data_IF_426754548775
#
_entry.id   IF_426754548775
#
_cell.length_a   1.000
_cell.length_b   1.000
_cell.length_c   1.000
_cell.angle_alpha   90.00
_cell.angle_beta   90.00
_cell.angle_gamma   90.00
#
_symmetry.space_group_name_H-M   'P 1'
#
loop_
_entity.id
_entity.type
_entity.pdbx_description
1 polymer ?
#
# COMPACT_ATOMS: atom_id res chain seq x y z
N UNK A 1 -9.14 -8.23 19.66
CA UNK A 1 -9.22 -7.65 20.99
C UNK A 1 -7.68 -7.94 22.23
N UNK A 2 -6.97 -9.08 21.54
CA UNK A 2 -6.18 -9.22 22.79
C UNK A 2 -4.71 -8.54 22.21
N UNK A 3 -4.81 -8.12 20.50
CA UNK A 3 -3.73 -7.20 20.56
C UNK A 3 -4.02 -6.11 20.32
N UNK A 4 -5.23 -5.27 20.12
CA UNK A 4 -5.54 -4.18 20.58
C UNK A 4 -5.05 -3.49 21.87
N UNK A 5 -5.24 -4.27 23.05
CA UNK A 5 -4.87 -4.41 24.60
C UNK A 5 -3.07 -4.70 24.57
N UNK A 6 -2.59 -4.83 23.59
CA UNK A 6 -1.29 -5.28 23.94
C UNK A 6 -0.75 -3.98 23.11
N UNK A 7 -1.16 -3.36 21.74
CA UNK A 7 -1.08 -2.23 21.41
C UNK A 7 -1.10 -0.89 22.26
N UNK A 8 -2.11 -0.75 23.15
CA UNK A 8 -2.91 0.34 24.06
C UNK A 8 -1.82 0.04 25.36
N UNK A 9 -1.29 -0.48 25.66
CA UNK A 9 0.10 -1.05 26.64
C UNK A 9 1.13 -0.46 26.54
N UNK A 10 1.59 -0.26 24.96
CA UNK A 10 2.96 -0.49 24.53
C UNK A 10 3.51 0.63 25.11
N UNK A 11 4.53 1.27 25.36
CA UNK A 11 5.34 1.76 25.68
C UNK A 11 6.03 2.77 24.27
N UNK A 12 5.49 4.16 23.94
CA UNK A 12 6.82 4.21 23.09
C UNK A 12 8.41 4.62 22.99
N UNK A 13 9.12 3.70 22.15
CA UNK A 13 10.69 3.15 21.49
C UNK A 13 10.92 4.82 21.61
N UNK A 14 10.19 5.90 21.06
CA UNK A 14 11.06 6.97 21.16
C UNK A 14 9.86 8.07 21.07
N UNK A 15 10.53 9.34 21.22
CA UNK A 15 9.49 10.35 21.20
C UNK A 15 8.77 10.53 19.62
N UNK A 16 7.57 10.78 20.00
CA UNK A 16 6.73 11.13 18.69
C UNK A 16 6.87 12.20 18.35
N UNK A 17 6.60 12.07 16.77
CA UNK A 17 7.09 13.41 15.45
C UNK A 17 8.69 13.64 15.71
N UNK A 18 9.31 12.50 15.85
CA UNK A 18 10.57 12.88 15.86
C UNK A 18 11.22 12.18 14.56
N UNK A 19 11.25 10.88 14.29
CA UNK A 19 11.04 10.05 13.30
C UNK A 19 10.20 9.39 12.52
N UNK A 20 10.84 8.77 11.49
CA UNK A 20 10.02 8.15 10.40
C UNK A 20 10.30 6.54 10.53
N UNK A 21 9.13 5.96 10.86
CA UNK A 21 9.36 4.52 11.32
C UNK A 21 7.64 4.01 10.77
N UNK A 22 7.58 3.13 9.34
CA UNK A 22 6.82 2.52 8.79
C UNK A 22 6.14 1.37 9.84
N UNK A 23 5.17 1.49 9.99
CA UNK A 23 4.64 0.87 11.04
C UNK A 23 3.40 0.10 10.19
N UNK A 24 3.51 -1.14 9.43
CA UNK A 24 2.90 -2.24 9.29
C UNK A 24 1.88 -2.82 8.93
N UNK A 25 1.84 -3.50 10.26
CA UNK A 25 0.90 -4.19 10.68
C UNK A 25 0.47 -3.33 12.47
N UNK A 26 0.94 -2.74 13.01
CA UNK A 26 0.18 -2.07 14.78
C UNK A 26 -0.70 -1.18 14.04
N UNK A 27 -0.36 -0.08 12.91
CA UNK A 27 -1.24 1.16 13.06
C UNK A 27 -2.82 0.57 11.85
N UNK A 28 -2.77 -0.39 10.74
CA UNK A 28 -3.62 -1.27 10.84
C UNK A 28 -4.87 -1.45 11.88
N UNK A 29 -4.06 -2.37 12.49
CA UNK A 29 -5.40 -2.66 13.87
C UNK A 29 -6.14 -1.43 14.35
N UNK A 30 -5.12 -0.37 14.75
CA UNK A 30 -5.59 0.90 15.07
C UNK A 30 -6.71 1.71 14.30
N UNK A 31 -6.25 1.80 12.80
CA UNK A 31 -7.14 2.45 12.39
C UNK A 31 -8.47 1.49 11.79
N UNK A 32 -8.49 0.45 11.77
CA UNK A 32 -9.56 -0.79 11.55
C UNK A 32 -10.25 -0.83 13.04
N UNK A 33 -9.57 -0.59 14.45
CA UNK A 33 -10.89 -0.58 14.99
C UNK A 33 -11.27 0.99 15.32
N UNK A 34 -10.12 2.00 14.71
CA UNK A 34 -10.96 3.47 14.44
C UNK A 34 -12.41 3.29 14.07
N UNK A 35 -12.26 2.25 12.89
CA UNK A 35 -13.32 2.28 11.56
C UNK A 35 -14.53 1.91 12.19
N UNK A 36 -14.25 0.34 13.04
CA UNK A 36 -15.54 0.01 13.36
C UNK A 36 -16.04 0.79 14.83
N UNK A 37 -15.73 1.47 15.47
CA UNK A 37 -16.39 2.37 16.39
C UNK A 37 -17.05 3.82 15.73
N UNK A 38 -16.77 4.24 14.69
CA UNK A 38 -17.03 5.41 13.88
C UNK A 38 -18.18 4.58 13.10
N UNK A 39 -18.27 3.59 12.30
CA UNK A 39 -19.26 3.15 11.59
C UNK A 39 -20.25 2.00 11.93
N UNK A 40 -19.99 1.22 12.60
CA UNK A 40 -20.61 0.06 13.57
C UNK A 40 -20.26 -0.99 12.95
N UNK A 41 -19.31 -1.28 11.94
CA UNK A 41 -19.33 -2.43 10.75
C UNK A 41 -17.66 -2.71 11.09
N UNK A 42 -17.45 -3.85 11.09
CA UNK A 42 -16.00 -4.37 10.44
C UNK A 42 -15.67 -4.15 9.41
N UNK A 43 -14.31 -4.24 9.71
CA UNK A 43 -13.45 -3.64 8.72
C UNK A 43 -13.48 -4.39 7.01
N UNK A 44 -14.15 -5.85 7.57
CA UNK A 44 -14.82 -6.24 6.13
C UNK A 44 -15.82 -6.19 5.60
N UNK A 45 -16.51 -5.67 6.51
CA UNK A 45 -18.07 -5.63 6.32
C UNK A 45 -17.88 -3.91 5.20
N UNK A 46 -16.97 -3.12 6.10
CA UNK A 46 -16.68 -1.89 5.35
C UNK A 46 -16.19 -1.80 4.03
N UNK A 47 -15.08 -2.03 4.10
CA UNK A 47 -14.85 -2.30 2.25
C UNK A 47 -15.69 -2.92 1.61
N UNK A 48 -16.09 -4.37 1.71
CA UNK A 48 -17.50 -4.55 1.12
C UNK A 48 -18.28 -3.58 0.49
N UNK A 49 -19.09 -2.98 1.62
CA UNK A 49 -20.16 -1.77 1.19
C UNK A 49 -19.53 -0.26 0.44
N UNK A 50 -18.45 -0.32 0.79
CA UNK A 50 -17.68 1.08 0.15
C UNK A 50 -16.70 0.92 -0.84
N UNK A 51 -16.27 -0.21 -1.26
CA UNK A 51 -15.16 -0.19 -2.47
C UNK A 51 -15.50 -1.80 -3.11
N UNK A 52 -15.72 -2.69 -2.76
CA UNK A 52 -16.32 -4.22 -3.08
C UNK A 52 -17.17 -3.82 -3.79
N UNK A 53 -18.30 -3.76 -3.48
CA UNK A 53 -19.81 -3.82 -4.11
C UNK A 53 -19.59 -2.76 -4.94
N UNK A 54 -19.72 -1.30 -4.36
CA UNK A 54 -19.42 -0.41 -5.44
C UNK A 54 -19.06 -0.36 -6.52
N UNK A 55 -17.86 -0.69 -6.60
CA UNK A 55 -16.44 -0.87 -7.69
C UNK A 55 -16.77 -2.46 -8.70
N UNK A 56 -17.95 -3.81 -8.29
CA UNK A 56 -17.80 -4.67 -8.91
C UNK A 56 -16.29 -5.54 -8.68
N UNK A 57 -16.15 -5.61 -7.45
CA UNK A 57 -14.41 -6.22 -7.02
C UNK A 57 -14.15 -7.07 -6.23
N UNK A 58 -15.07 -8.43 -6.80
CA UNK A 58 -15.45 -9.76 -5.89
C UNK A 58 -14.15 -9.83 -5.00
N UNK A 59 -13.15 -9.98 -5.76
CA UNK A 59 -12.01 -10.48 -4.71
C UNK A 59 -11.68 -9.48 -3.44
N UNK A 60 -11.77 -8.03 -3.96
CA UNK A 60 -10.94 -7.24 -3.34
C UNK A 60 -11.55 -7.06 -1.65
N UNK A 61 -10.92 -7.89 -0.86
CA UNK A 61 -11.22 -7.73 0.65
C UNK A 61 -10.44 -7.95 1.54
N UNK A 62 -10.44 -7.55 2.76
CA UNK A 62 -10.01 -8.31 3.88
C UNK A 62 -10.09 -10.00 4.29
N UNK A 63 -8.96 -10.83 4.08
CA UNK A 63 -9.10 -12.09 4.32
C UNK A 63 -10.37 -12.86 3.19
N UNK A 64 -9.50 -14.41 2.59
CA UNK A 64 -10.82 -14.99 1.87
C UNK A 64 -11.57 -15.39 1.88
N UNK A 65 -12.85 -15.64 1.13
CA UNK A 65 -13.98 -15.85 0.81
C UNK A 65 -13.72 -17.06 0.76
N UNK A 66 -14.29 -18.11 1.27
CA UNK A 66 -14.01 -20.01 1.52
C UNK A 66 -14.26 -20.41 -0.13
N UNK A 67 -14.99 -19.40 -0.98
CA UNK A 67 -15.48 -20.04 -2.42
C UNK A 67 -14.39 -19.86 -3.17
N UNK A 68 -12.90 -18.88 -2.83
CA UNK A 68 -11.94 -18.28 -3.73
C UNK A 68 -11.04 -18.98 -3.40
N UNK A 69 -10.77 -19.93 -1.92
CA UNK A 69 -9.93 -20.83 -1.58
C UNK A 69 -8.82 -21.56 -2.63
N UNK A 70 -9.45 -22.32 -3.40
CA UNK A 70 -9.00 -23.27 -4.82
C UNK A 70 -8.19 -21.67 -5.68
N UNK A 71 -8.31 -20.70 -6.10
CA UNK A 71 -7.80 -19.52 -6.95
C UNK A 71 -7.00 -19.29 -6.31
N UNK A 72 -6.72 -18.93 -5.09
CA UNK A 72 -5.53 -17.81 -4.64
C UNK A 72 -4.11 -18.76 -4.41
N UNK A 73 -3.71 -17.97 -5.09
CA UNK A 73 -2.30 -18.32 -5.96
C UNK A 73 -1.48 -18.03 -4.27
N UNK A 74 -0.46 -19.04 -4.11
CA UNK A 74 0.29 -19.48 -2.64
C UNK A 74 1.76 -18.76 -2.89
N UNK A 75 2.13 -18.10 -1.80
CA UNK A 75 3.74 -17.25 -1.58
C UNK A 75 4.20 -18.70 -1.47
N UNK A 76 5.82 -18.05 -1.96
CA UNK A 76 7.02 -18.91 -1.98
C UNK A 76 8.41 -17.88 -1.96
N UNK A 77 8.79 -18.81 -0.88
CA UNK A 77 10.01 -18.01 -0.14
C UNK A 77 10.80 -18.23 -1.86
N UNK A 78 11.44 -17.52 -2.26
CA UNK A 78 12.04 -17.33 -3.64
C UNK A 78 13.86 -16.46 -3.47
N UNK A 79 14.69 -16.54 -4.09
CA UNK A 79 15.99 -15.58 -3.78
C UNK A 79 17.14 -16.12 -3.11
N UNK A 80 17.73 -14.91 -2.85
CA UNK A 80 18.93 -16.03 -2.02
C UNK A 80 18.34 -16.38 -1.07
N UNK A 81 18.26 -18.04 -0.13
CA UNK A 81 18.92 -17.74 1.79
C UNK A 81 19.24 -16.42 2.15
N UNK A 82 18.70 -15.68 2.84
CA UNK A 82 18.77 -15.09 4.21
C UNK A 82 20.05 -15.76 5.07
N UNK A 83 21.17 -15.33 4.94
CA UNK A 83 22.25 -15.47 5.22
C UNK A 83 22.96 -13.96 6.18
N UNK A 84 22.91 -14.08 7.56
CA UNK A 84 23.56 -13.38 8.37
C UNK A 84 22.99 -12.20 8.70
N UNK A 85 22.47 -11.65 8.45
CA UNK A 85 22.10 -9.92 8.50
C UNK A 85 20.65 -9.94 7.45
N UNK A 86 19.63 -10.44 6.81
CA UNK A 86 18.52 -10.34 6.14
C UNK A 86 17.41 -10.83 7.14
N UNK A 87 17.80 -11.97 8.09
CA UNK A 87 16.48 -12.58 8.80
C UNK A 87 16.56 -12.15 10.25
N UNK A 88 17.59 -11.33 10.27
CA UNK A 88 17.74 -10.54 11.58
C UNK A 88 17.05 -9.29 11.03
N UNK A 89 17.00 -8.53 10.01
CA UNK A 89 16.21 -7.32 9.68
C UNK A 89 15.07 -7.85 9.59
N UNK A 90 14.50 -9.04 8.88
CA UNK A 90 12.69 -9.73 9.31
C UNK A 90 12.76 -10.31 10.16
N UNK A 91 13.47 -10.82 11.24
CA UNK A 91 12.99 -10.77 12.51
C UNK A 91 12.63 -9.60 13.39
N UNK A 92 13.47 -8.57 12.77
CA UNK A 92 12.99 -6.66 13.55
C UNK A 92 11.58 -6.48 13.08
N UNK A 93 11.27 -6.76 11.73
CA UNK A 93 10.44 -5.91 10.56
C UNK A 93 8.80 -6.78 10.78
N UNK A 94 8.90 -8.05 10.89
CA UNK A 94 7.93 -8.99 10.32
C UNK A 94 7.65 -10.01 11.99
N UNK A 95 8.49 -9.42 13.06
CA UNK A 95 8.56 -10.76 14.17
C UNK A 95 9.09 -12.61 13.66
N UNK A 96 9.74 -12.32 12.66
CA UNK A 96 10.26 -13.84 12.28
C UNK A 96 10.52 -13.79 10.63
N UNK A 97 11.47 -14.90 10.47
CA UNK A 97 12.02 -15.11 9.20
C UNK A 97 11.07 -14.95 8.20
N UNK A 98 11.79 -14.86 6.98
CA UNK A 98 11.56 -14.97 5.05
C UNK A 98 10.08 -16.29 5.35
N UNK A 99 10.44 -18.01 5.79
CA UNK A 99 9.73 -18.55 5.45
C UNK A 99 8.33 -18.55 6.82
N UNK A 100 9.13 -18.39 7.50
CA UNK A 100 7.86 -18.05 8.60
C UNK A 100 6.70 -17.56 7.86
N UNK A 101 7.40 -16.42 7.47
CA UNK A 101 6.29 -15.31 7.01
C UNK A 101 5.73 -15.98 5.51
N UNK A 102 6.10 -16.25 4.55
CA UNK A 102 5.54 -17.18 3.54
C UNK A 102 4.79 -18.21 3.99
N UNK A 103 4.87 -19.06 5.06
CA UNK A 103 4.28 -20.10 5.93
C UNK A 103 3.07 -19.50 6.48
N UNK A 104 3.05 -18.84 7.45
CA UNK A 104 1.47 -17.75 7.77
C UNK A 104 0.69 -17.32 6.88
N UNK A 105 1.23 -16.68 5.44
CA UNK A 105 0.17 -16.25 4.79
C UNK A 105 -0.13 -17.12 3.65
N UNK A 106 0.04 -18.10 3.93
CA UNK A 106 -0.36 -19.37 3.16
C UNK A 106 -1.54 -20.32 4.19
N UNK A 107 -1.65 -19.89 5.49
CA UNK A 107 -2.33 -20.82 6.19
C UNK A 107 -3.64 -20.40 6.39
N UNK A 108 -4.68 -21.59 6.35
CA UNK A 108 -5.74 -20.93 6.14
C UNK A 108 -6.75 -20.02 7.37
N UNK A 109 -5.86 -20.44 8.49
CA UNK A 109 -6.35 -19.04 9.65
C UNK A 109 -5.91 -17.98 9.32
N UNK A 110 -5.12 -17.39 8.68
CA UNK A 110 -4.30 -15.67 8.36
C UNK A 110 -5.66 -15.59 7.13
N UNK A 111 -5.63 -16.88 6.17
CA UNK A 111 -6.97 -15.96 5.11
C UNK A 111 -8.25 -16.01 5.62
N UNK A 112 -8.47 -16.67 6.59
CA UNK A 112 -9.79 -16.72 7.17
C UNK A 112 -10.25 -15.27 8.32
N UNK A 113 -8.88 -14.43 8.63
CA UNK A 113 -8.97 -13.44 9.83
C UNK A 113 -8.81 -11.92 8.54
N UNK A 114 -9.19 -11.14 9.29
CA UNK A 114 -8.78 -9.83 9.25
C UNK A 114 -7.46 -9.18 9.59
N UNK A 115 -6.66 -9.23 8.86
CA UNK A 115 -5.59 -8.64 9.46
C UNK A 115 -5.37 -7.22 8.48
N UNK A 116 -5.59 -5.93 8.99
CA UNK A 116 -6.00 -4.55 8.79
C UNK A 116 -4.44 -4.38 7.56
N UNK A 117 -3.14 -4.81 7.97
CA UNK A 117 -1.86 -4.04 6.56
C UNK A 117 -1.76 -5.05 6.03
N UNK A 118 -2.28 -6.43 5.40
CA UNK A 118 -1.49 -7.34 5.55
C UNK A 118 -1.84 -8.30 4.52
N UNK A 119 -3.30 -8.34 4.46
CA UNK A 119 -3.83 -9.60 3.85
C UNK A 119 -5.62 -8.71 3.16
N UNK A 120 -5.52 -7.81 2.28
CA UNK A 120 -6.17 -7.68 1.25
C UNK A 120 -5.96 -8.73 -0.15
N UNK A 121 -7.08 -9.55 -0.29
CA UNK A 121 -7.06 -10.64 -1.41
C UNK A 121 -7.96 -10.37 -3.04
N UNK A 122 -7.11 -9.71 -3.68
CA UNK A 122 -7.32 -9.21 -5.08
C UNK A 122 -6.56 -9.78 -5.95
N UNK A 123 -7.21 -9.38 -7.50
CA UNK A 123 -6.56 -9.75 -8.83
C UNK A 123 -5.83 -8.72 -8.75
N UNK A 124 -4.57 -8.41 -9.54
CA UNK A 124 -3.77 -7.37 -10.14
C UNK A 124 -4.71 -6.09 -10.99
N UNK A 125 -5.94 -6.66 -11.77
CA UNK A 125 -6.49 -5.80 -12.27
C UNK A 125 -7.86 -5.33 -11.44
N UNK A 126 -7.94 -5.59 -10.21
CA UNK A 126 -8.76 -5.04 -9.58
C UNK A 126 -8.12 -4.14 -8.67
N UNK A 127 -6.93 -4.54 -8.26
CA UNK A 127 -6.26 -3.66 -7.41
C UNK A 127 -5.27 -2.47 -8.21
N UNK A 128 -5.16 -2.86 -9.99
CA UNK A 128 -5.10 -1.71 -10.50
C UNK A 128 -6.53 -0.44 -10.82
N UNK A 129 -7.54 -0.93 -10.79
CA UNK A 129 -8.90 -0.31 -10.77
C UNK A 129 -9.28 0.30 -9.10
N UNK A 130 -8.40 0.02 -8.41
CA UNK A 130 -8.41 0.83 -6.56
C UNK A 130 -8.18 1.84 -6.79
N UNK A 131 -6.22 1.76 -7.70
CA UNK A 131 -5.87 3.10 -7.83
C UNK A 131 -5.93 3.82 -9.32
N UNK A 132 -6.49 2.94 -9.62
CA UNK A 132 -7.13 4.24 -11.01
C UNK A 132 -8.46 4.97 -10.46
N UNK A 133 -9.16 4.54 -9.70
CA UNK A 133 -10.49 5.50 -8.87
C UNK A 133 -9.99 6.55 -8.01
N UNK A 134 -8.94 6.38 -7.07
CA UNK A 134 -7.57 7.19 -6.50
C UNK A 134 -7.20 8.62 -7.34
N UNK A 135 -6.65 7.80 -8.75
CA UNK A 135 -5.89 8.83 -9.62
C UNK A 135 -7.14 9.60 -10.37
N UNK A 136 -8.14 8.96 -10.22
CA UNK A 136 -9.33 9.83 -10.52
C UNK A 136 -10.14 10.60 -9.79
N UNK A 137 -9.47 11.32 -8.77
CA UNK A 137 -10.04 11.69 -7.23
C UNK A 137 -11.32 11.51 -6.60
N UNK A 138 -11.12 9.93 -6.56
CA UNK A 138 -12.09 8.95 -5.85
C UNK A 138 -13.48 8.14 -6.71
N UNK A 139 -13.68 8.74 -8.04
CA UNK A 139 -14.65 8.34 -9.10
C UNK A 139 -14.27 6.75 -9.82
N UNK A 140 -15.38 6.01 -10.47
CA UNK A 140 -15.42 5.34 -10.44
C UNK A 140 -16.23 5.04 -11.23
N UNK A 141 -15.84 4.73 -13.39
CA UNK A 141 -17.11 4.51 -14.00
C UNK A 141 -18.31 5.41 -13.79
N UNK A 142 -18.37 6.98 -13.19
CA UNK A 142 -19.37 7.75 -13.49
C UNK A 142 -19.75 7.83 -12.05
N UNK A 143 -19.35 6.78 -11.15
CA UNK A 143 -19.64 6.90 -10.05
C UNK A 143 -19.04 7.53 -8.22
N UNK A 144 -18.93 8.03 -7.68
CA UNK A 144 -18.20 8.89 -6.49
C UNK A 144 -18.38 7.61 -5.76
N UNK A 145 -16.96 7.13 -5.31
CA UNK A 145 -16.79 5.98 -4.27
C UNK A 145 -16.31 6.65 -2.95
N UNK A 146 -15.64 7.60 -3.29
CA UNK A 146 -14.80 8.30 -1.83
C UNK A 146 -14.82 9.47 -2.07
N UNK A 147 -14.68 10.31 -1.66
CA UNK A 147 -14.70 12.42 -1.74
C UNK A 147 -13.52 12.59 -2.65
N UNK A 148 -13.72 13.98 -3.05
CA UNK A 148 -12.10 14.20 -3.76
C UNK A 148 -11.31 14.87 -2.90
N UNK A 149 -12.04 15.10 -1.42
CA UNK A 149 -11.66 16.15 -0.80
C UNK A 149 -10.61 14.93 0.15
N UNK A 150 -11.29 13.59 0.48
CA UNK A 150 -10.66 12.64 1.34
C UNK A 150 -9.16 12.00 0.26
N UNK A 151 -9.57 12.14 -0.96
CA UNK A 151 -7.89 11.26 -2.03
C UNK A 151 -6.85 12.79 -1.52
N UNK A 152 -7.89 13.63 -1.82
CA UNK A 152 -6.82 14.88 -1.89
C UNK A 152 -5.92 14.73 -0.10
N UNK A 153 -6.64 15.01 0.74
CA UNK A 153 -5.59 14.61 2.30
C UNK A 153 -5.30 13.62 2.30
N UNK A 154 -5.45 12.44 1.97
CA UNK A 154 -5.10 11.26 1.98
C UNK A 154 -3.68 10.99 1.38
N UNK A 155 -3.34 11.52 0.04
CA UNK A 155 -2.00 12.10 -0.78
C UNK A 155 -1.25 13.00 -0.34
N UNK A 156 -2.12 14.18 0.49
CA UNK A 156 -1.19 15.10 0.42
C UNK A 156 0.36 14.91 1.32
N UNK A 157 1.66 15.56 0.72
CA UNK A 157 2.86 14.99 1.31
C UNK A 157 2.97 15.53 2.85
N UNK A 158 3.05 14.37 3.88
CA UNK A 158 3.14 15.08 5.12
C UNK A 158 4.51 14.95 6.06
N UNK A 159 5.24 14.28 5.02
CA UNK A 159 7.01 14.20 4.99
C UNK A 159 8.03 14.81 4.06
N UNK A 160 8.99 15.10 3.92
CA UNK A 160 10.03 15.30 3.27
C UNK A 160 10.84 14.22 3.16
N UNK A 161 11.68 13.97 2.05
CA UNK A 161 12.81 12.66 2.17
C UNK A 161 13.31 12.55 3.02
N UNK A 162 13.32 11.44 3.83
CA UNK A 162 13.67 10.39 5.48
C UNK A 162 14.32 9.21 5.16
N UNK A 163 14.96 8.85 6.03
CA UNK A 163 15.67 7.60 6.52
C UNK A 163 14.14 7.07 7.18
N UNK A 164 13.74 5.76 6.42
CA UNK A 164 12.75 5.16 7.30
C UNK A 164 13.29 4.24 8.53
N UNK A 165 13.18 4.56 9.63
CA UNK A 165 14.29 3.45 10.71
C UNK A 165 13.48 2.06 10.55
N UNK A 166 12.68 1.43 9.71
CA UNK A 166 12.22 0.24 9.63
C UNK A 166 12.25 -0.48 8.41
N UNK A 167 12.54 0.06 7.43
CA UNK A 167 12.65 0.09 5.84
C UNK A 167 14.29 0.23 5.68
N UNK A 168 14.90 1.63 6.62
CA UNK A 168 16.29 1.41 5.95
C UNK A 168 16.61 1.88 5.06
N UNK A 169 15.74 2.86 4.31
CA UNK A 169 15.79 3.49 2.92
C UNK A 169 15.12 4.65 3.12
N UNK A 170 15.18 6.16 2.27
CA UNK A 170 14.93 6.94 2.34
C UNK A 170 13.45 6.61 1.86
N UNK A 171 12.17 7.34 2.29
CA UNK A 171 11.00 7.39 2.06
C UNK A 171 10.36 8.71 2.41
N UNK A 172 9.36 8.83 1.59
CA UNK A 172 8.60 10.12 1.81
C UNK A 172 6.88 9.60 2.08
N UNK A 173 5.99 9.98 2.94
CA UNK A 173 4.86 9.60 3.40
C UNK A 173 3.89 10.82 2.85
N UNK A 174 2.42 10.32 2.22
CA UNK A 174 1.05 11.18 2.59
C UNK A 174 0.81 10.60 3.96
N UNK A 175 -0.80 11.02 4.47
CA UNK A 175 -1.82 10.56 5.73
C UNK A 175 -1.92 8.59 5.60
N UNK A 176 -1.77 8.23 4.05
CA UNK A 176 -1.53 6.70 4.12
C UNK A 176 -0.71 6.20 3.09
N UNK A 177 -0.72 6.82 2.24
CA UNK A 177 0.40 6.31 1.19
C UNK A 177 1.61 6.24 1.28
N UNK A 178 2.49 5.27 1.13
CA UNK A 178 4.14 6.58 0.05
C UNK A 178 4.23 7.09 -0.59
N UNK A 179 4.87 8.03 -1.17
CA UNK A 179 4.76 8.70 -2.06
C UNK A 179 6.45 8.27 -2.66
N UNK A 180 6.03 8.47 -4.31
CA UNK A 180 7.50 8.36 -5.33
C UNK A 180 8.16 9.75 -4.77
N UNK A 181 9.42 9.77 -5.67
CA UNK A 181 10.29 10.98 -5.00
C UNK A 181 11.35 11.38 -6.88
N UNK A 182 11.33 12.24 -6.96
CA UNK A 182 12.62 13.13 -7.60
C UNK A 182 13.88 12.95 -7.24
N UNK A 183 15.24 12.71 -8.02
CA UNK A 183 15.09 11.80 -9.86
C UNK A 183 15.03 10.37 -9.52
N UNK A 184 14.66 9.76 -8.27
CA UNK A 184 14.64 8.25 -8.21
C UNK A 184 13.43 8.56 -7.15
N UNK A 185 13.04 7.30 -7.20
CA UNK A 185 12.05 6.93 -5.53
C UNK A 185 11.59 5.46 -5.91
N UNK A 186 10.79 4.81 -5.09
CA UNK A 186 10.03 3.75 -4.81
C UNK A 186 9.64 3.45 -6.40
N UNK A 187 8.55 4.35 -7.41
CA UNK A 187 8.02 3.86 -7.89
C UNK A 187 8.48 4.23 -9.34
N UNK A 188 9.97 4.47 -9.25
CA UNK A 188 11.10 4.39 -10.25
C UNK A 188 11.19 5.68 -10.67
N UNK A 189 12.28 6.13 -11.79
CA UNK A 189 12.56 7.50 -11.67
C UNK A 189 11.30 8.76 -12.42
N UNK A 190 11.59 9.91 -11.61
CA UNK A 190 10.47 10.69 -11.77
C UNK A 190 9.27 10.63 -11.80
N UNK A 191 8.92 10.23 -9.99
CA UNK A 191 7.65 9.82 -10.22
C UNK A 191 7.46 10.55 -8.80
N UNK A 192 7.56 11.92 -8.94
CA UNK A 192 7.61 12.81 -7.59
C UNK A 192 6.17 12.89 -6.87
N UNK A 193 5.40 12.87 -8.00
CA UNK A 193 3.83 13.06 -7.73
C UNK A 193 3.12 11.45 -7.38
N UNK A 194 3.72 10.92 -7.80
CA UNK A 194 3.59 8.88 -7.46
C UNK A 194 3.04 8.82 -6.23
N UNK A 195 2.36 8.08 -5.65
CA UNK A 195 1.50 7.55 -4.45
C UNK A 195 0.89 6.30 -4.56
N UNK A 196 1.23 5.54 -4.00
CA UNK A 196 1.45 3.94 -3.54
C UNK A 196 1.69 3.26 -2.55
N UNK A 197 1.68 2.03 -2.36
CA UNK A 197 2.09 0.96 -1.68
C UNK A 197 3.37 0.69 -1.90
N UNK A 198 3.94 -0.43 -1.04
CA UNK A 198 4.72 -1.27 -1.36
C UNK A 198 4.23 -2.35 -0.70
N UNK A 199 4.03 -4.35 -1.25
CA UNK A 199 3.86 -4.79 -0.35
C UNK A 199 4.60 -6.03 0.24
N UNK A 200 4.57 -6.77 0.88
CA UNK A 200 5.67 -7.73 1.58
C UNK A 200 6.32 -8.17 -0.19
N UNK A 201 6.80 -7.64 0.02
CA UNK A 201 8.18 -8.55 -0.84
C UNK A 201 7.57 -8.18 -2.37
N UNK A 202 7.92 -7.70 -3.12
CA UNK A 202 8.16 -7.21 -5.02
C UNK A 202 6.45 -7.18 -5.11
N UNK A 203 5.95 -6.58 -3.97
CA UNK A 203 4.40 -5.96 -4.62
C UNK A 203 4.61 -4.57 -4.54
N UNK A 204 4.15 -4.04 -5.41
CA UNK A 204 3.50 -2.41 -5.86
C UNK A 204 2.72 -2.38 -6.45
N UNK A 205 1.64 -1.00 -6.14
CA UNK A 205 0.51 -0.53 -6.49
C UNK A 205 0.80 0.98 -6.17
N UNK A 206 0.63 1.14 -7.46
CA UNK A 206 0.58 2.83 -7.30
C UNK A 206 0.16 3.82 -8.56
N UNK A 207 -0.49 4.75 -7.80
CA UNK A 207 -0.89 6.20 -9.22
C UNK A 207 0.16 6.86 -9.52
N UNK A 208 -0.33 7.40 -10.58
CA UNK A 208 1.25 8.26 -11.18
C UNK A 208 0.11 9.58 -11.69
N UNK A 209 -0.30 10.47 -11.07
CA UNK A 209 -1.32 11.70 -11.77
C UNK A 209 -0.07 12.27 -13.09
N UNK A 210 1.21 12.24 -12.91
CA UNK A 210 1.95 12.84 -14.14
C UNK A 210 1.81 12.00 -15.24
N UNK A 211 1.38 10.75 -14.94
CA UNK A 211 2.05 9.67 -16.68
C UNK A 211 -0.05 9.29 -16.46
N UNK A 212 -0.66 9.70 -15.76
CA UNK A 212 -1.87 9.20 -15.99
C UNK A 212 -2.16 8.06 -15.84
N UNK A 213 -1.58 7.44 -14.99
CA UNK A 213 -1.23 5.65 -14.97
C UNK A 213 -1.76 5.22 -13.45
N UNK A 214 -2.14 4.15 -13.61
CA UNK A 214 -2.37 3.29 -12.02
C UNK A 214 -1.42 1.72 -12.79
N UNK A 215 -0.79 1.28 -11.75
CA UNK A 215 -0.03 0.17 -11.98
C UNK A 215 0.11 -0.68 -10.86
N UNK A 216 -0.67 -1.86 -10.94
CA UNK A 216 -0.54 -3.03 -9.84
C UNK A 216 0.88 -4.52 -10.21
N UNK A 217 1.38 -4.80 -9.85
CA UNK A 217 2.57 -5.28 -9.56
C UNK A 217 2.09 -6.65 -8.36
N UNK A 218 1.96 -7.23 -8.81
CA UNK A 218 1.82 -8.49 -7.89
C UNK A 218 2.56 -9.92 -7.90
N UNK A 219 2.93 -10.34 -7.07
CA UNK A 219 3.98 -11.35 -6.94
C UNK A 219 3.36 -12.07 -6.02
N UNK A 220 4.00 -13.67 -6.36
CA UNK A 220 3.64 -14.57 -5.42
C UNK A 220 5.43 -15.22 -4.60
N UNK A 221 6.35 -14.69 -5.62
CA UNK A 221 7.79 -15.26 -5.16
C UNK A 221 8.23 -13.81 -4.26
N UNK A 222 8.62 -14.25 -3.00
CA UNK A 222 9.05 -13.18 -1.82
C UNK A 222 10.27 -13.49 -1.38
N UNK A 223 11.48 -12.60 -2.13
CA UNK A 223 12.56 -12.28 -1.56
C UNK A 223 12.96 -11.16 -1.62
N UNK A 224 14.04 -10.87 -0.61
CA UNK A 224 14.25 -9.74 0.06
C UNK A 224 15.50 -8.84 -0.64
N UNK A 225 16.59 -9.94 -0.77
CA UNK A 225 17.79 -9.88 -1.48
C UNK A 225 17.98 -10.36 -2.91
N UNK A 226 18.68 -10.14 -3.55
CA UNK A 226 18.70 -11.13 -4.98
C UNK A 226 18.86 -10.08 -6.69
N UNK A 227 18.74 -11.12 -7.37
CA UNK A 227 19.13 -10.69 -8.76
C UNK A 227 18.06 -10.17 -9.39
N UNK A 228 16.64 -10.30 -8.92
CA UNK A 228 14.89 -9.94 -8.68
C UNK A 228 15.25 -8.26 -9.08
N UNK A 229 16.29 -7.64 -7.61
CA UNK A 229 16.26 -6.34 -7.92
C UNK A 229 16.62 -5.39 -8.95
N UNK A 230 17.27 -5.65 -9.58
CA UNK A 230 17.85 -5.08 -10.69
C UNK A 230 16.75 -5.35 -12.02
N UNK A 231 16.11 -6.30 -12.11
CA UNK A 231 15.10 -6.74 -12.65
C UNK A 231 13.88 -5.77 -12.81
N UNK A 232 13.40 -5.71 -11.52
CA UNK A 232 12.30 -4.76 -10.81
C UNK A 232 12.75 -3.57 -10.93
N UNK A 233 13.91 -2.88 -10.96
CA UNK A 233 14.61 -1.69 -11.23
C UNK A 233 14.39 -1.42 -12.63
N UNK A 234 14.95 -2.20 -13.29
CA UNK A 234 14.61 -2.23 -15.10
C UNK A 234 12.77 -2.15 -15.49
N UNK A 235 12.54 -2.51 -14.75
CA UNK A 235 10.92 -2.79 -14.53
C UNK A 235 10.58 -1.52 -14.38
N UNK A 236 10.56 -0.85 -13.51
CA UNK A 236 10.16 0.63 -13.05
C UNK A 236 10.96 1.77 -13.89
N UNK A 237 11.83 1.34 -14.22
CA UNK A 237 12.66 2.24 -15.57
C UNK A 237 12.16 2.14 -16.66
N UNK A 238 11.57 1.03 -17.42
CA UNK A 238 10.90 1.27 -18.57
C UNK A 238 9.46 1.68 -18.52
N UNK A 239 8.21 1.49 -17.35
CA UNK A 239 7.37 2.37 -16.98
C UNK A 239 7.61 3.60 -17.17
N UNK A 240 9.01 4.23 -16.66
CA UNK A 240 8.60 5.91 -16.45
C UNK A 240 9.13 6.01 -17.95
N UNK A 241 9.43 5.66 -19.19
CA UNK A 241 10.24 6.08 -20.32
C UNK A 241 9.26 5.40 -20.84
N UNK A 242 8.19 4.22 -21.05
CA UNK A 242 7.45 4.41 -21.85
C UNK A 242 5.99 4.50 -22.01
N UNK A 243 5.86 5.28 -20.36
CA UNK A 243 4.49 6.22 -20.52
C UNK A 243 5.33 7.57 -20.03
N UNK A 244 4.99 8.28 -21.20
CA UNK A 244 5.56 9.76 -20.76
C UNK A 244 4.69 10.29 -19.69
N UNK A 245 5.20 11.85 -19.19
CA UNK A 245 4.35 12.58 -18.66
C UNK A 245 3.80 13.39 -19.56
N UNK A 246 2.49 13.32 -19.14
CA UNK A 246 1.41 14.33 -19.71
C UNK A 246 1.48 15.71 -19.73
N UNK A 247 1.14 17.02 -20.59
CA UNK A 247 1.20 18.19 -20.28
C UNK A 247 -0.06 18.54 -19.16
N UNK A 248 0.83 19.46 -18.14
CA UNK A 248 -0.04 19.96 -16.93
C UNK A 248 -1.72 20.06 -17.13
N UNK A 249 -1.72 20.77 -18.23
CA UNK A 249 -3.37 21.36 -18.64
C UNK A 249 -3.74 19.99 -19.33
N UNK A 250 -3.47 18.97 -19.67
CA UNK A 250 -3.82 17.72 -20.03
C UNK A 250 -4.30 16.45 -18.52
N UNK A 251 -3.26 16.97 -17.60
CA UNK A 251 -3.52 16.05 -16.48
C UNK A 251 -4.82 15.97 -15.55
N UNK A 252 -5.33 15.17 -15.02
CA UNK A 252 -6.75 14.90 -14.39
C UNK A 252 -6.55 15.68 -13.43
N UNK A 253 -7.61 16.53 -12.78
CA UNK A 253 -7.13 17.92 -12.21
C UNK A 253 -7.87 16.39 -10.98
N UNK A 254 -6.61 16.15 -10.01
CA UNK A 254 -7.19 15.66 -8.68
C UNK A 254 -8.21 16.18 -7.54
N UNK A 255 -8.03 17.41 -7.94
CA UNK A 255 -8.76 18.44 -7.66
C UNK A 255 -9.57 19.29 -8.62
N UNK A 256 -11.28 19.11 -7.70
CA UNK A 256 -12.01 19.93 -9.00
C UNK A 256 -11.62 21.49 -9.10
N UNK A 257 -11.94 21.96 -10.35
CA UNK A 257 -11.48 23.17 -10.62
C UNK A 257 -11.63 24.55 -10.11
N UNK A 258 -12.48 24.57 -8.70
CA UNK A 258 -12.63 25.46 -7.81
C UNK A 258 -11.64 25.63 -6.78
N UNK A 259 -10.94 24.93 -6.12
CA UNK A 259 -10.01 24.70 -4.89
C UNK A 259 -8.54 25.78 -5.16
N UNK A 260 -9.08 26.93 -4.81
CA UNK A 260 -8.44 28.27 -4.19
C UNK A 260 -6.95 27.50 -3.59
N UNK A 261 -5.76 27.49 -4.89
CA UNK A 261 -4.13 27.42 -4.32
C UNK A 261 -3.79 28.54 -2.88
N UNK A 262 -4.71 29.43 -2.41
CA UNK A 262 -4.83 30.11 -1.68
C UNK A 262 -4.80 30.08 -0.18
N UNK A 263 -5.07 28.78 0.02
CA UNK A 263 -5.31 28.68 1.52
C UNK A 263 -4.14 28.04 2.50
N UNK A 264 -3.08 27.40 2.18
CA UNK A 264 -1.90 26.99 3.10
C UNK A 264 -0.62 27.43 2.80
N UNK A 265 -1.02 28.53 3.63
CA UNK A 265 0.70 29.14 4.13
C UNK A 265 1.00 28.96 5.47
#
# INVERSE_FOLDING_TARGET
RSILRRLYAARPVSPAGNHLAYHAVTAGYILGEIIERVTGQDLRQFVHETIEKPMDMPYFNYGLKPEYRAEVALNCATGLHPRLGTDHYLNHVLGGGLQLAVDVTNDSRFMDTICPAGNIYTSAEQAGRFFEMLLSGGSYQGKQILSEKTIFRATLPTTGVNIDRTLLIPMRYALGPMLGSNPVGLFGPMTGQAFGHLGFSNILCWADPERDISVSLLTTGKSVVGTHLPALANLLYQISIQCPRIPRDQRRSLFGSDSHETDLV
#
